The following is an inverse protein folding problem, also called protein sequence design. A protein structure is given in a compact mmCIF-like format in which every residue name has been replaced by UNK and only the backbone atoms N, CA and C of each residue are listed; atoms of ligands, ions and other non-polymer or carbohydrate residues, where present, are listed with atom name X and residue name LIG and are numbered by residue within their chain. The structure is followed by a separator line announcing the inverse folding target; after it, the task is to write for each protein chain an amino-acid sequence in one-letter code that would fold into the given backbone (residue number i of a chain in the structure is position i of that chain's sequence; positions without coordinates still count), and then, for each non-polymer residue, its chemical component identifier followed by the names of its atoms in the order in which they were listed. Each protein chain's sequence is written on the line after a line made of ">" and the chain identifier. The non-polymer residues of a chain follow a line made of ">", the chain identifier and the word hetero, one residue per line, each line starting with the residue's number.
data_IF_610591522179
#
_entry.id   IF_610591522179
#
_cell.length_a   1.000
_cell.length_b   1.000
_cell.length_c   1.000
_cell.angle_alpha   90.00
_cell.angle_beta   90.00
_cell.angle_gamma   90.00
#
_symmetry.space_group_name_H-M   'P 1'
#
loop_
_entity.id
_entity.type
_entity.pdbx_description
1 polymer ?
#
# COMPACT_ATOMS: atom_id res chain seq x y z
N UNK A 1 34.54 -61.52 42.41
CA UNK A 1 35.62 -62.06 43.52
C UNK A 1 35.13 -61.68 44.84
N UNK A 2 35.21 -61.00 45.25
CA UNK A 2 34.71 -59.92 46.49
C UNK A 2 33.24 -60.31 46.78
N UNK A 3 32.00 -60.11 46.15
CA UNK A 3 31.04 -59.98 46.19
C UNK A 3 30.67 -62.27 45.60
N UNK A 4 31.45 -62.75 45.08
CA UNK A 4 31.17 -63.94 45.07
C UNK A 4 31.80 -64.96 46.34
N UNK A 5 32.83 -64.59 46.91
CA UNK A 5 33.03 -64.63 48.06
C UNK A 5 33.01 -64.34 49.66
N UNK A 6 31.56 -64.00 49.47
CA UNK A 6 31.20 -63.26 50.42
C UNK A 6 31.96 -62.35 51.55
N UNK A 7 33.05 -61.64 51.09
CA UNK A 7 33.89 -61.00 52.02
C UNK A 7 33.27 -59.45 51.65
N UNK A 8 32.98 -58.76 52.32
CA UNK A 8 32.38 -57.35 52.22
C UNK A 8 31.10 -57.34 52.58
N UNK A 9 30.41 -56.44 52.43
CA UNK A 9 28.86 -55.82 52.51
C UNK A 9 28.12 -56.28 50.95
N UNK A 10 28.56 -56.19 50.30
CA UNK A 10 28.48 -56.54 48.83
C UNK A 10 27.89 -57.64 48.21
N UNK A 11 26.80 -57.43 47.82
CA UNK A 11 25.73 -58.84 47.92
C UNK A 11 25.89 -58.62 45.48
N UNK A 12 25.80 -59.75 45.59
CA UNK A 12 25.30 -60.29 43.97
C UNK A 12 24.06 -59.35 43.39
N UNK A 13 22.76 -58.87 44.23
CA UNK A 13 21.99 -58.24 44.03
C UNK A 13 22.34 -56.66 44.18
N UNK A 14 23.33 -56.56 45.01
CA UNK A 14 23.40 -54.72 45.37
C UNK A 14 24.82 -54.44 44.21
N UNK A 15 25.31 -55.60 43.25
CA UNK A 15 26.00 -54.86 42.15
C UNK A 15 25.01 -54.84 41.27
N UNK A 16 23.89 -55.60 40.68
CA UNK A 16 23.09 -55.35 40.01
C UNK A 16 22.54 -54.66 39.84
N UNK A 17 21.71 -53.95 41.04
CA UNK A 17 20.90 -52.94 41.24
C UNK A 17 21.77 -51.70 41.09
N UNK A 18 23.56 -51.47 41.67
CA UNK A 18 24.01 -50.32 41.55
C UNK A 18 24.35 -50.31 39.76
N UNK A 19 24.85 -51.07 39.09
CA UNK A 19 24.96 -51.18 37.55
C UNK A 19 23.22 -50.66 36.94
N UNK A 20 22.14 -51.23 37.34
CA UNK A 20 21.05 -50.32 36.75
C UNK A 20 20.73 -48.94 37.56
N UNK A 21 21.34 -48.82 38.52
CA UNK A 21 21.01 -47.02 39.14
C UNK A 21 21.96 -46.19 38.11
N UNK A 22 23.17 -46.66 37.99
CA UNK A 22 24.11 -45.79 37.52
C UNK A 22 23.55 -45.68 35.86
N UNK A 23 23.19 -46.72 35.17
CA UNK A 23 22.22 -46.46 33.60
C UNK A 23 21.41 -45.61 33.82
N UNK A 24 20.43 -45.64 35.24
CA UNK A 24 19.51 -44.95 34.83
C UNK A 24 19.93 -43.60 35.83
N UNK A 25 20.81 -43.39 36.25
CA UNK A 25 20.91 -41.73 36.51
C UNK A 25 21.97 -40.99 35.40
N UNK A 26 22.51 -41.92 34.91
CA UNK A 26 23.60 -40.96 33.60
C UNK A 26 22.53 -40.49 31.97
N UNK A 27 21.59 -41.41 32.24
CA UNK A 27 20.31 -40.88 31.18
C UNK A 27 19.72 -39.77 31.10
N UNK A 28 19.55 -39.34 32.70
CA UNK A 28 18.11 -38.27 32.68
C UNK A 28 19.74 -36.76 33.08
N UNK A 29 20.46 -37.45 33.40
CA UNK A 29 21.70 -35.95 33.34
C UNK A 29 22.13 -35.82 31.52
N UNK A 30 21.80 -36.30 31.20
CA UNK A 30 22.33 -36.02 29.57
C UNK A 30 20.68 -35.32 29.29
N UNK A 31 19.48 -35.57 29.37
CA UNK A 31 18.90 -35.51 28.81
C UNK A 31 17.93 -33.76 29.38
N UNK A 32 18.53 -33.67 30.60
CA UNK A 32 18.53 -32.05 30.85
C UNK A 32 19.35 -31.41 30.48
N UNK A 33 20.84 -31.37 30.12
CA UNK A 33 21.58 -31.17 29.72
C UNK A 33 21.41 -30.50 28.32
N UNK A 34 20.75 -31.60 27.28
CA UNK A 34 19.81 -31.34 25.99
C UNK A 34 18.71 -30.29 26.32
N UNK A 35 17.97 -30.48 27.72
CA UNK A 35 16.94 -28.96 27.46
C UNK A 35 17.81 -27.86 27.97
N UNK A 36 18.24 -27.65 28.55
CA UNK A 36 18.75 -26.44 28.72
C UNK A 36 19.36 -25.73 27.50
N UNK A 37 19.63 -26.11 26.55
CA UNK A 37 20.06 -25.64 25.44
C UNK A 37 18.49 -25.29 24.68
N UNK A 38 17.45 -26.19 24.64
CA UNK A 38 16.22 -25.87 23.90
C UNK A 38 15.82 -24.90 24.57
N UNK A 39 15.51 -24.24 25.80
CA UNK A 39 15.07 -23.75 26.77
C UNK A 39 15.95 -22.35 26.44
N UNK A 40 17.13 -22.34 26.39
CA UNK A 40 17.80 -21.05 25.67
C UNK A 40 17.81 -20.39 24.79
N UNK A 41 17.44 -21.46 23.72
CA UNK A 41 16.79 -21.16 21.77
C UNK A 41 15.06 -20.52 22.44
N UNK A 42 14.42 -21.36 23.06
CA UNK A 42 13.36 -21.07 23.27
C UNK A 42 13.13 -19.39 24.02
N UNK A 43 13.98 -19.09 24.93
CA UNK A 43 14.31 -17.80 25.35
C UNK A 43 14.20 -17.15 24.57
N UNK A 44 15.29 -17.13 23.91
CA UNK A 44 15.95 -16.09 22.38
C UNK A 44 14.45 -16.17 21.40
N UNK A 45 14.10 -17.39 21.44
CA UNK A 45 12.96 -16.95 20.14
C UNK A 45 11.83 -16.35 21.09
N UNK A 46 11.35 -16.62 22.20
CA UNK A 46 10.45 -15.82 23.09
C UNK A 46 10.83 -14.17 23.18
N UNK A 47 11.78 -14.05 22.93
CA UNK A 47 12.19 -12.73 23.50
C UNK A 47 11.82 -11.38 21.77
N UNK A 48 12.01 -12.50 20.76
CA UNK A 48 11.91 -11.98 19.45
C UNK A 48 10.06 -11.41 19.21
N UNK A 49 9.48 -12.53 20.03
CA UNK A 49 7.78 -12.03 19.97
C UNK A 49 7.84 -11.20 20.94
N UNK A 50 7.78 -11.61 21.89
CA UNK A 50 8.15 -9.91 23.00
C UNK A 50 8.29 -8.95 22.68
N UNK A 51 8.98 -8.39 22.11
CA UNK A 51 9.83 -7.58 21.15
C UNK A 51 8.78 -6.72 20.49
N UNK A 52 8.14 -7.99 19.35
CA UNK A 52 6.77 -7.86 18.62
C UNK A 52 5.44 -7.43 18.73
N UNK A 53 5.41 -7.74 20.29
CA UNK A 53 4.23 -7.55 20.98
C UNK A 53 4.50 -6.15 21.71
N UNK A 54 5.65 -5.87 22.10
CA UNK A 54 5.59 -4.37 22.86
C UNK A 54 5.58 -3.08 21.87
N UNK A 55 5.57 -3.66 20.43
CA UNK A 55 5.76 -2.77 19.32
C UNK A 55 4.94 -1.93 19.47
N UNK A 56 4.29 -0.88 19.43
CA UNK A 56 2.97 0.33 19.79
C UNK A 56 2.00 0.51 17.91
N UNK A 57 1.29 -0.05 18.54
CA UNK A 57 0.43 0.37 16.83
C UNK A 57 0.28 0.79 16.64
N UNK A 58 0.08 2.13 15.21
CA UNK A 58 -0.26 2.81 14.43
C UNK A 58 -1.37 4.08 15.55
N UNK A 59 -0.76 4.58 15.68
CA UNK A 59 -1.71 5.97 16.50
C UNK A 59 -2.58 6.76 15.58
N UNK A 60 -4.04 6.52 15.73
CA UNK A 60 -4.96 7.46 15.24
C UNK A 60 -5.57 8.24 15.62
N UNK A 61 -5.21 10.10 15.63
CA UNK A 61 -5.53 10.65 16.53
C UNK A 61 -6.58 11.59 16.00
N UNK A 62 -6.84 11.04 14.26
CA UNK A 62 -7.65 11.91 13.93
C UNK A 62 -9.11 11.88 14.63
N UNK A 63 -9.60 13.54 14.31
CA UNK A 63 -11.13 13.25 14.56
C UNK A 63 -12.37 13.81 13.37
N UNK A 64 -11.82 13.77 11.91
CA UNK A 64 -12.48 14.31 11.27
C UNK A 64 -12.48 12.99 10.44
N UNK A 65 -13.88 12.31 10.33
CA UNK A 65 -14.55 11.00 9.76
C UNK A 65 -14.98 11.82 8.35
N UNK A 66 -14.87 10.37 7.60
CA UNK A 66 -15.69 10.57 5.94
C UNK A 66 -17.30 10.12 6.36
N UNK A 67 -17.81 10.94 5.63
CA UNK A 67 -19.00 10.44 5.76
C UNK A 67 -20.04 11.26 4.39
N UNK A 68 -21.43 10.09 4.08
CA UNK A 68 -22.66 10.97 2.81
C UNK A 68 -23.19 11.71 3.69
N UNK A 69 -23.01 12.79 2.36
CA UNK A 69 -23.34 14.07 2.51
C UNK A 69 -24.83 14.24 1.44
N UNK A 70 -25.68 14.89 1.59
CA UNK A 70 -26.66 15.72 0.67
C UNK A 70 -26.56 16.63 0.86
N UNK A 71 -26.60 17.64 -0.53
CA UNK A 71 -26.47 18.92 -1.24
C UNK A 71 -27.61 19.57 -1.13
N UNK A 72 -27.97 20.44 -0.03
CA UNK A 72 -29.33 20.82 -0.37
C UNK A 72 -29.15 22.43 -1.42
N UNK A 73 -30.18 22.94 -2.13
CA UNK A 73 -30.19 23.86 -3.12
C UNK A 73 -28.99 25.45 -2.54
N UNK A 74 -29.05 25.33 -1.34
CA UNK A 74 -28.75 26.41 -0.65
C UNK A 74 -26.86 25.94 -0.52
N UNK A 75 -26.39 25.20 -1.19
CA UNK A 75 -24.98 24.61 -0.95
C UNK A 75 -24.93 24.20 0.59
N UNK A 76 -25.95 23.68 1.55
CA UNK A 76 -25.42 23.35 2.68
C UNK A 76 -25.14 21.88 2.48
N UNK A 77 -24.57 21.17 3.30
CA UNK A 77 -24.03 19.88 3.66
C UNK A 77 -25.36 19.29 4.60
N UNK A 78 -25.42 18.23 4.40
CA UNK A 78 -25.95 17.18 5.68
C UNK A 78 -25.64 16.00 5.66
N UNK A 79 -25.69 15.43 6.55
CA UNK A 79 -24.60 14.22 7.00
C UNK A 79 -26.11 13.44 6.68
N UNK A 80 -26.25 12.14 5.51
CA UNK A 80 -27.12 11.34 5.45
C UNK A 80 -27.02 9.77 5.32
N UNK A 81 -27.46 8.61 5.89
CA UNK A 81 -27.25 7.20 5.82
C UNK A 81 -27.28 7.09 4.36
N UNK A 82 -27.76 8.08 3.27
CA UNK A 82 -28.45 7.26 1.75
C UNK A 82 -27.32 7.74 0.63
N UNK A 83 -27.24 6.47 0.23
CA UNK A 83 -26.30 6.41 -0.77
C UNK A 83 -26.12 7.93 -1.88
N UNK A 84 -25.85 8.68 -1.63
CA UNK A 84 -25.84 9.72 -2.44
C UNK A 84 -24.98 10.33 -3.42
N UNK A 85 -23.72 9.56 -3.61
CA UNK A 85 -22.55 9.32 -4.27
C UNK A 85 -21.83 11.41 -4.14
N UNK A 86 -22.37 11.66 -2.96
CA UNK A 86 -21.61 12.84 -2.62
C UNK A 86 -20.98 12.53 -0.80
N UNK A 87 -19.55 13.32 -0.54
CA UNK A 87 -18.90 12.41 0.11
C UNK A 87 -18.27 13.88 0.87
N UNK A 88 -18.32 13.43 1.84
CA UNK A 88 -17.96 15.07 3.08
C UNK A 88 -17.29 14.87 4.13
N UNK A 89 -15.90 15.38 4.54
CA UNK A 89 -15.32 15.31 5.81
C UNK A 89 -16.35 16.14 6.79
N UNK A 90 -16.28 15.53 7.91
CA UNK A 90 -16.88 15.72 9.43
C UNK A 90 -16.18 15.81 10.02
N UNK A 91 -16.29 17.08 11.08
CA UNK A 91 -15.12 17.38 11.99
C UNK A 91 -16.36 16.99 13.41
N UNK A 92 -15.31 15.91 13.96
CA UNK A 92 -16.41 16.09 15.21
C UNK A 92 -16.09 16.44 16.57
N UNK A 93 -15.54 17.37 16.24
CA UNK A 93 -15.29 18.60 17.38
C UNK A 93 -16.11 19.87 17.09
N UNK A 94 -16.28 19.84 15.99
CA UNK A 94 -17.17 21.92 15.62
C UNK A 94 -18.53 21.20 14.76
N UNK A 95 -18.69 19.73 14.33
CA UNK A 95 -19.89 20.00 13.26
C UNK A 95 -20.09 20.34 12.19
N UNK A 96 -18.49 20.45 11.60
CA UNK A 96 -17.97 21.04 10.54
C UNK A 96 -18.30 20.27 9.23
N UNK A 97 -18.72 20.22 8.37
CA UNK A 97 -18.97 19.79 6.79
C UNK A 97 -18.38 20.48 5.67
N UNK A 98 -17.14 19.80 5.68
CA UNK A 98 -16.71 20.19 4.08
C UNK A 98 -16.83 18.77 3.07
N UNK A 99 -17.22 19.50 1.88
CA UNK A 99 -17.26 18.56 0.95
C UNK A 99 -15.75 17.91 0.43
N UNK A 100 -15.70 16.72 0.15
CA UNK A 100 -15.14 16.17 -0.43
C UNK A 100 -14.52 16.35 -2.22
N UNK A 101 -13.67 17.22 -2.40
CA UNK A 101 -13.78 17.41 -3.77
C UNK A 101 -12.07 17.27 -4.25
N UNK A 102 -11.05 16.34 -3.49
CA UNK A 102 -9.84 16.08 -4.62
C UNK A 102 -8.73 17.06 -4.18
N UNK A 103 -8.77 18.68 -3.82
CA UNK A 103 -7.98 19.28 -3.45
C UNK A 103 -7.00 18.65 -2.38
N UNK A 104 -5.38 18.67 -2.96
CA UNK A 104 -4.44 18.13 -2.46
C UNK A 104 -3.43 19.34 -2.41
N UNK A 105 -2.90 19.50 -1.05
CA UNK A 105 -1.70 20.52 -0.67
C UNK A 105 -0.52 20.15 -0.11
N UNK A 106 0.91 20.21 -0.68
CA UNK A 106 1.93 19.79 0.35
C UNK A 106 2.58 21.68 0.19
N UNK A 107 2.72 21.65 1.44
CA UNK A 107 3.62 23.15 1.94
C UNK A 107 4.96 23.30 2.56
N UNK A 108 6.13 23.38 1.79
CA UNK A 108 7.34 23.07 2.31
C UNK A 108 7.35 21.89 3.08
N UNK A 109 7.34 21.14 2.61
CA UNK A 109 7.44 19.70 2.75
C UNK A 109 8.95 18.90 3.10
N UNK A 110 9.34 19.02 4.31
CA UNK A 110 10.82 18.32 4.80
C UNK A 110 10.68 16.62 4.91
N UNK A 111 11.29 15.46 4.35
CA UNK A 111 11.18 14.11 4.90
C UNK A 111 12.32 13.40 4.55
N UNK A 112 12.59 12.32 5.75
CA UNK A 112 13.56 11.63 5.93
C UNK A 112 13.13 10.71 6.62
N UNK A 113 13.75 9.17 5.93
CA UNK A 113 13.04 8.08 6.67
C UNK A 113 14.09 7.63 8.09
N UNK A 114 15.11 8.09 7.83
CA UNK A 114 15.92 8.25 9.05
C UNK A 114 16.95 9.60 9.06
N UNK A 115 16.57 9.99 10.50
CA UNK A 115 17.36 10.87 10.70
C UNK A 115 18.72 12.21 9.74
N UNK A 116 19.51 10.94 9.47
CA UNK A 116 20.46 11.13 8.71
C UNK A 116 20.96 11.37 7.77
N UNK A 117 19.42 11.28 6.55
CA UNK A 117 19.17 11.73 5.24
C UNK A 117 17.91 12.00 5.10
N UNK A 118 18.04 13.08 4.49
CA UNK A 118 16.74 13.72 3.89
C UNK A 118 16.60 13.64 2.52
N UNK A 119 15.30 13.00 2.04
CA UNK A 119 14.48 12.52 1.10
C UNK A 119 13.57 13.70 0.26
N UNK A 120 13.35 14.24 1.02
CA UNK A 120 12.55 15.19 0.57
C UNK A 120 12.70 16.88 0.77
N UNK A 121 12.96 17.84 0.27
CA UNK A 121 13.44 18.99 0.85
C UNK A 121 12.67 19.72 0.24
N UNK A 122 12.01 21.21 0.91
CA UNK A 122 11.23 21.70 0.20
C UNK A 122 9.80 21.87 -0.85
N UNK A 123 9.11 20.48 -0.35
CA UNK A 123 8.22 19.98 -1.12
C UNK A 123 6.77 21.19 -1.24
N UNK A 124 6.44 21.74 -2.50
CA UNK A 124 5.24 22.27 -2.37
C UNK A 124 4.75 22.32 -3.37
N UNK A 125 3.36 21.38 -3.47
CA UNK A 125 2.70 21.43 -4.48
C UNK A 125 0.96 21.71 -4.57
N UNK A 126 0.07 21.95 -5.26
CA UNK A 126 -1.11 21.97 -5.69
C UNK A 126 -1.68 21.54 -6.66
N UNK A 127 -2.45 20.29 -6.15
CA UNK A 127 -3.06 19.72 -6.52
C UNK A 127 -4.64 19.94 -6.87
N UNK A 128 -5.32 20.41 -8.11
CA UNK A 128 -6.34 20.91 -8.23
C UNK A 128 -7.38 19.69 -8.24
N UNK A 129 -8.99 19.73 -7.98
CA UNK A 129 -10.14 18.85 -8.17
C UNK A 129 -10.06 18.74 -9.67
N UNK A 130 -9.97 16.79 -10.05
CA UNK A 130 -9.84 16.28 -11.38
C UNK A 130 -8.51 16.76 -11.81
N UNK A 131 -7.37 17.39 -11.71
CA UNK A 131 -6.03 17.36 -12.45
C UNK A 131 -5.12 15.93 -12.13
N UNK A 132 -4.88 15.93 -12.87
CA UNK A 132 -3.86 14.84 -13.36
C UNK A 132 -2.18 15.43 -13.41
N UNK A 133 -1.74 15.07 -12.52
CA UNK A 133 -0.75 15.30 -12.09
C UNK A 133 0.64 14.50 -12.06
N UNK A 134 1.61 14.46 -12.99
CA UNK A 134 2.52 13.15 -13.15
C UNK A 134 4.12 13.61 -12.50
N UNK A 135 4.69 12.70 -11.66
CA UNK A 135 5.69 12.85 -11.12
C UNK A 135 6.45 12.13 -11.96
N UNK A 136 7.78 13.17 -12.21
CA UNK A 136 8.82 12.74 -13.23
C UNK A 136 10.27 12.88 -12.46
N UNK A 137 11.18 11.72 -12.66
CA UNK A 137 12.58 11.95 -12.07
C UNK A 137 13.28 10.55 -12.44
N UNK A 138 14.78 10.97 -12.00
CA UNK A 138 15.25 9.53 -11.70
C UNK A 138 14.89 8.82 -10.73
N UNK A 139 15.63 7.02 -10.58
CA UNK A 139 15.71 6.20 -9.64
C UNK A 139 15.74 7.22 -8.10
N UNK A 140 15.27 7.25 -7.30
CA UNK A 140 15.82 7.56 -5.82
C UNK A 140 15.24 9.27 -5.54
N UNK A 141 15.22 10.29 -6.83
CA UNK A 141 14.31 11.35 -6.34
C UNK A 141 13.62 11.65 -5.49
N UNK A 142 12.42 10.55 -4.99
CA UNK A 142 11.54 10.69 -4.41
C UNK A 142 10.06 10.31 -4.31
N UNK A 143 9.60 10.29 -6.15
CA UNK A 143 8.48 10.24 -6.17
C UNK A 143 7.85 9.07 -5.50
N UNK A 144 8.08 8.06 -5.27
CA UNK A 144 7.15 7.26 -4.31
C UNK A 144 7.42 7.78 -2.79
N UNK A 145 8.23 8.51 -2.23
CA UNK A 145 7.92 9.24 -0.87
C UNK A 145 6.92 9.79 -0.80
N UNK A 146 6.76 10.91 -1.86
CA UNK A 146 5.80 12.09 -1.80
C UNK A 146 4.06 11.52 -1.74
N UNK A 147 4.20 9.91 -2.97
CA UNK A 147 2.90 9.65 -2.74
C UNK A 147 2.61 8.64 -1.51
N UNK A 148 3.50 8.19 -0.56
CA UNK A 148 3.64 7.56 0.61
C UNK A 148 3.17 8.20 1.53
N UNK A 149 3.56 9.42 1.66
CA UNK A 149 2.95 10.98 2.53
C UNK A 149 1.44 11.31 2.40
N UNK A 150 1.02 11.44 1.18
CA UNK A 150 -0.16 11.31 0.99
C UNK A 150 -1.51 10.29 1.05
N UNK A 151 -0.85 9.34 1.38
CA UNK A 151 -1.22 8.48 1.79
C UNK A 151 -0.97 8.13 3.82
N UNK A 152 -0.22 8.95 3.87
CA UNK A 152 0.14 8.95 5.26
C UNK A 152 0.72 7.51 5.82
N UNK A 153 1.47 7.21 5.34
CA UNK A 153 1.69 6.21 5.69
C UNK A 153 3.46 6.03 6.56
N UNK A 154 3.78 7.50 6.43
CA UNK A 154 4.45 8.18 7.91
C UNK A 154 3.95 9.29 7.70
N UNK A 155 4.37 10.00 8.68
CA UNK A 155 4.28 10.90 9.69
C UNK A 155 4.83 11.95 9.03
N UNK A 156 4.34 13.62 9.02
CA UNK A 156 5.75 14.40 8.69
C UNK A 156 6.82 14.99 10.02
N UNK A 157 7.65 15.02 9.45
CA UNK A 157 8.35 16.22 10.65
C UNK A 157 8.66 17.43 10.62
N UNK A 158 8.32 18.08 9.48
CA UNK A 158 8.25 19.19 9.35
C UNK A 158 7.26 19.66 7.77
N UNK A 159 6.80 20.74 7.55
CA UNK A 159 6.01 20.92 6.36
C UNK A 159 4.35 20.75 6.99
N UNK A 160 3.46 21.08 5.82
CA UNK A 160 1.93 20.32 6.10
C UNK A 160 1.52 20.12 4.53
N UNK A 161 0.57 18.88 5.17
CA UNK A 161 -0.41 18.40 3.99
C UNK A 161 -1.86 18.40 4.60
N UNK A 162 -2.22 19.27 3.22
CA UNK A 162 -3.79 19.42 3.33
C UNK A 162 -4.51 18.33 2.48
N UNK A 163 -5.84 17.78 2.59
CA UNK A 163 -6.77 17.57 1.75
C UNK A 163 -7.91 18.41 2.09
N UNK A 164 -8.73 19.16 0.82
CA UNK A 164 -9.99 19.98 0.93
C UNK A 164 -9.40 21.19 1.84
N UNK A 165 -8.01 21.54 1.98
CA UNK A 165 -7.91 22.35 3.01
C UNK A 165 -7.76 22.25 4.91
N UNK A 166 -8.07 20.50 4.83
CA UNK A 166 -7.65 19.58 6.11
C UNK A 166 -6.51 19.35 6.43
N UNK A 167 -5.80 19.39 7.77
CA UNK A 167 -4.65 19.12 7.92
C UNK A 167 -4.22 17.57 7.63
N UNK A 168 -3.81 16.84 7.03
CA UNK A 168 -4.08 15.37 7.22
C UNK A 168 -4.13 14.65 8.48
N UNK A 169 -3.46 15.21 9.20
CA UNK A 169 -2.84 14.87 10.63
C UNK A 169 -4.35 14.81 11.11
N UNK A 170 -4.81 15.50 11.16
CA UNK A 170 -6.53 15.58 11.95
C UNK A 170 -7.28 14.55 11.58
N UNK A 171 -7.52 14.05 10.26
CA UNK A 171 -7.92 13.22 9.48
C UNK A 171 -7.59 11.65 10.38
N UNK A 172 -8.79 11.07 10.55
CA UNK A 172 -8.52 9.55 10.83
C UNK A 172 -7.54 8.87 9.92
N UNK A 173 -6.83 8.14 10.03
CA UNK A 173 -6.28 7.23 8.65
C UNK A 173 -7.13 6.05 8.08
N UNK A 174 -7.95 5.65 8.86
CA UNK A 174 -9.11 4.84 8.46
C UNK A 174 -9.67 5.74 6.86
N UNK A 175 -9.78 6.68 7.11
CA UNK A 175 -10.82 7.52 6.61
C UNK A 175 -10.01 8.43 5.58
N UNK A 176 -9.44 8.45 5.69
CA UNK A 176 -8.12 9.07 5.02
C UNK A 176 -7.75 7.99 3.57
N UNK A 177 -7.30 7.18 3.65
CA UNK A 177 -7.07 5.82 3.10
C UNK A 177 -8.60 5.29 2.68
N UNK A 178 -9.55 5.76 2.67
CA UNK A 178 -10.56 5.14 2.52
C UNK A 178 -11.07 6.46 1.01
N UNK A 179 -10.63 7.61 1.48
CA UNK A 179 -10.86 8.56 0.47
C UNK A 179 -9.96 8.95 -0.85
N UNK A 180 -8.78 7.62 -0.31
CA UNK A 180 -7.41 7.90 -1.40
C UNK A 180 -7.87 6.47 -2.27
N UNK A 181 -7.37 6.06 -3.39
CA UNK A 181 -7.11 4.99 -3.87
C UNK A 181 -5.60 4.90 -4.50
N UNK A 182 -5.43 3.76 -4.38
CA UNK A 182 -3.87 3.79 -4.79
C UNK A 182 -3.54 2.15 -6.23
N UNK A 183 -2.85 2.45 -6.76
CA UNK A 183 -2.91 1.45 -7.61
C UNK A 183 -1.36 1.31 -7.63
N UNK A 184 -1.00 0.31 -7.22
CA UNK A 184 0.74 0.24 -6.91
C UNK A 184 1.34 -0.82 -8.15
N UNK A 185 2.89 -0.59 -8.48
CA UNK A 185 3.18 -1.02 -9.71
C UNK A 185 3.42 -3.10 -9.23
N UNK A 186 3.61 -3.48 -8.60
CA UNK A 186 3.35 -4.86 -7.68
C UNK A 186 2.07 -4.99 -7.75
N UNK A 187 1.27 -5.91 -8.27
CA UNK A 187 -0.22 -5.92 -7.89
C UNK A 187 -0.44 -7.13 -6.88
N UNK A 188 -0.96 -7.49 -5.32
CA UNK A 188 -1.07 -8.50 -4.54
C UNK A 188 -3.09 -8.48 -4.87
N UNK A 189 -3.08 -9.36 -4.97
CA UNK A 189 -4.57 -10.66 -5.08
C UNK A 189 -4.65 -11.22 -3.80
N UNK A 190 -5.43 -11.65 -3.15
CA UNK A 190 -6.23 -12.51 -2.07
C UNK A 190 -6.18 -14.07 -2.62
N UNK A 191 -6.05 -14.43 -1.93
CA UNK A 191 -6.38 -16.12 -2.21
C UNK A 191 -8.15 -15.94 -1.81
N UNK A 192 -9.06 -16.36 -3.06
CA UNK A 192 -10.64 -16.14 -2.88
C UNK A 192 -10.87 -16.03 -4.58
N UNK A 193 -11.85 -15.53 -4.85
CA UNK A 193 -12.87 -15.22 -6.02
C UNK A 193 -12.33 -14.59 -6.87
N UNK A 194 -12.31 -14.56 -8.26
CA UNK A 194 -12.51 -12.74 -8.91
C UNK A 194 -13.32 -11.45 -8.32
N UNK A 195 -14.20 -12.15 -8.20
CA UNK A 195 -15.52 -11.42 -7.67
C UNK A 195 -14.82 -10.94 -6.60
N UNK A 196 -14.42 -11.27 -5.92
CA UNK A 196 -14.08 -11.02 -3.86
C UNK A 196 -13.22 -10.00 -4.04
N UNK A 197 -11.95 -10.59 -4.75
CA UNK A 197 -10.73 -9.48 -5.24
C UNK A 197 -10.83 -8.27 -5.77
N UNK A 198 -12.34 -8.24 -6.85
CA UNK A 198 -12.32 -6.96 -6.92
C UNK A 198 -13.51 -6.17 -5.95
N UNK A 199 -14.39 -6.82 -5.42
CA UNK A 199 -15.18 -6.15 -4.29
C UNK A 199 -14.20 -5.78 -2.91
N UNK A 200 -13.03 -6.06 -2.76
CA UNK A 200 -12.16 -5.63 -1.64
C UNK A 200 -11.95 -4.35 -1.90
N UNK A 201 -12.27 -3.22 -3.03
CA UNK A 201 -12.05 -1.97 -3.13
C UNK A 201 -13.35 -1.52 -2.27
N UNK A 202 -14.34 -1.98 -2.47
CA UNK A 202 -15.71 -1.85 -1.40
C UNK A 202 -16.33 -2.88 -1.02
N UNK A 203 -16.44 -2.81 0.12
CA UNK A 203 -16.67 -4.42 1.07
C UNK A 203 -18.96 -4.81 0.52
N UNK A 204 -19.10 -3.51 0.94
CA UNK A 204 -20.45 -3.44 0.36
C UNK A 204 -21.17 -2.89 -1.40
N UNK A 205 -19.81 -3.48 -2.20
CA UNK A 205 -20.51 -3.19 -3.60
C UNK A 205 -21.09 -4.85 -3.79
N UNK A 206 -22.81 -4.38 -4.20
CA UNK A 206 -23.45 -5.45 -5.22
C UNK A 206 -22.22 -5.85 -6.33
N UNK A 207 -22.75 -7.21 -6.80
CA UNK A 207 -22.50 -7.75 -7.84
C UNK A 207 -22.75 -7.31 -9.41
N UNK A 208 -23.38 -5.88 -9.46
CA UNK A 208 -23.37 -5.82 -10.78
C UNK A 208 -22.93 -4.55 -10.53
N UNK A 209 -22.22 -3.90 -9.78
CA UNK A 209 -21.42 -2.96 -9.32
C UNK A 209 -19.64 -3.67 -9.50
N UNK A 210 -19.63 -4.88 -9.67
CA UNK A 210 -18.05 -4.89 -9.35
C UNK A 210 -18.34 -5.68 -10.72
N UNK A 211 -19.34 -6.53 -11.57
CA UNK A 211 -19.36 -6.64 -12.95
C UNK A 211 -18.89 -5.15 -14.02
N UNK A 212 -19.57 -4.17 -13.80
CA UNK A 212 -19.72 -2.80 -14.11
C UNK A 212 -17.94 -2.45 -13.83
N UNK A 213 -17.62 -2.18 -12.96
CA UNK A 213 -16.07 -1.99 -12.56
C UNK A 213 -15.10 -2.77 -12.98
N UNK A 214 -15.27 -3.95 -13.39
CA UNK A 214 -14.93 -5.14 -13.94
C UNK A 214 -14.48 -4.26 -16.13
N UNK A 215 -15.56 -4.28 -16.39
CA UNK A 215 -16.34 -3.97 -18.00
C UNK A 215 -15.32 -2.36 -17.83
N UNK A 216 -15.33 -1.60 -17.08
CA UNK A 216 -15.13 -0.22 -16.98
C UNK A 216 -13.14 -0.49 -17.18
N UNK A 217 -13.16 -0.88 -16.19
CA UNK A 217 -11.29 -1.76 -15.78
C UNK A 217 -10.75 -2.98 -17.30
N UNK A 218 -11.72 -2.72 -18.47
CA UNK A 218 -11.19 -4.01 -19.80
C UNK A 218 -11.37 -5.00 -19.01
N UNK A 219 -11.38 -5.86 -17.53
CA UNK A 219 -11.04 -6.97 -17.05
C UNK A 219 -12.32 -7.90 -17.57
N UNK A 220 -13.76 -7.67 -17.41
CA UNK A 220 -14.55 -8.37 -17.85
C UNK A 220 -14.24 -9.58 -19.34
N UNK A 221 -13.79 -9.02 -19.66
CA UNK A 221 -13.16 -10.05 -21.81
C UNK A 221 -12.47 -11.04 -21.14
N UNK A 222 -11.70 -10.72 -19.95
CA UNK A 222 -10.50 -12.05 -20.00
C UNK A 222 -11.07 -13.07 -19.03
N UNK A 223 -11.50 -12.15 -18.05
CA UNK A 223 -12.72 -12.88 -16.75
C UNK A 223 -13.57 -13.72 -17.46
N UNK A 224 -14.36 -13.61 -18.42
CA UNK A 224 -15.09 -14.46 -18.98
C UNK A 224 -14.48 -16.02 -19.45
N UNK A 225 -13.06 -15.79 -20.17
CA UNK A 225 -12.83 -16.39 -20.29
C UNK A 225 -11.96 -17.65 -19.64
N UNK A 226 -12.32 -17.25 -18.43
CA UNK A 226 -11.52 -18.03 -17.27
C UNK A 226 -12.39 -19.20 -16.70
N UNK A 227 -12.26 -20.61 -16.14
CA UNK A 227 -12.98 -21.39 -16.43
C UNK A 227 -14.58 -21.60 -15.37
N UNK A 228 -14.37 -20.57 -14.44
CA UNK A 228 -15.37 -20.20 -13.40
C UNK A 228 -15.75 -18.91 -13.79
N UNK A 229 -15.28 -17.77 -14.42
CA UNK A 229 -15.71 -16.44 -14.88
C UNK A 229 -15.32 -15.82 -13.55
N UNK A 230 -16.19 -14.97 -13.22
CA UNK A 230 -15.97 -13.71 -11.74
C UNK A 230 -15.41 -15.13 -10.77
N UNK A 231 -16.47 -16.40 -10.59
CA UNK A 231 -16.20 -17.14 -9.38
C UNK A 231 -15.27 -18.12 -9.42
N UNK A 232 -13.92 -17.50 -10.69
CA UNK A 232 -12.75 -18.35 -10.67
C UNK A 232 -11.98 -18.09 -9.23
N UNK A 233 -11.66 -19.01 -8.44
CA UNK A 233 -10.68 -19.26 -7.71
C UNK A 233 -9.39 -18.90 -7.81
N UNK A 234 -8.44 -17.75 -7.00
CA UNK A 234 -7.35 -17.59 -7.46
C UNK A 234 -6.64 -18.02 -6.04
N UNK A 235 -5.30 -18.65 -6.09
CA UNK A 235 -4.02 -18.83 -5.30
C UNK A 235 -2.78 -18.23 -5.30
N UNK A 236 -2.36 -17.81 -4.11
CA UNK A 236 -0.80 -17.64 -4.25
C UNK A 236 -0.96 -16.49 -5.17
N UNK A 237 -1.28 -15.19 -4.20
CA UNK A 237 -1.07 -13.90 -5.30
C UNK A 237 -1.64 -13.85 -6.49
N UNK A 238 -2.77 -15.02 -7.33
CA UNK A 238 -3.22 -14.93 -8.75
C UNK A 238 -1.83 -15.59 -9.81
N UNK A 239 -1.08 -16.33 -9.39
CA UNK A 239 -0.17 -17.04 -9.87
C UNK A 239 -0.74 -17.27 -10.95
N UNK A 240 -1.64 -17.93 -11.50
CA UNK A 240 -2.14 -18.36 -12.29
C UNK A 240 -2.63 -17.56 -13.59
N UNK A 241 -2.87 -15.80 -13.14
CA UNK A 241 -3.05 -15.03 -13.81
C UNK A 241 -1.56 -14.22 -14.58
N UNK A 242 -1.61 -13.96 -16.08
CA UNK A 242 -0.85 -12.90 -16.40
C UNK A 242 -0.71 -11.59 -15.49
N UNK A 243 0.81 -10.97 -15.66
CA UNK A 243 0.51 -9.71 -14.94
C UNK A 243 0.04 -8.50 -15.26
N UNK A 244 -0.56 -8.47 -16.88
CA UNK A 244 -1.53 -7.21 -17.15
C UNK A 244 -3.26 -8.04 -16.59
N UNK A 245 -3.03 -8.63 -16.58
CA UNK A 245 -4.33 -9.50 -15.96
C UNK A 245 -4.97 -9.20 -14.81
N UNK A 246 -3.60 -9.17 -13.88
CA UNK A 246 -3.34 -8.92 -12.34
C UNK A 246 -3.69 -7.36 -12.00
N UNK A 247 -2.98 -6.60 -12.82
CA UNK A 247 -3.36 -5.28 -13.25
C UNK A 247 -4.73 -4.57 -13.46
N UNK A 248 -5.34 -5.54 -14.34
CA UNK A 248 -7.17 -4.78 -14.56
C UNK A 248 -7.91 -5.42 -13.12
N UNK A 249 -7.43 -6.69 -12.86
CA UNK A 249 -8.18 -6.56 -11.67
C UNK A 249 -8.02 -5.09 -10.63
N UNK A 250 -6.34 -4.87 -10.48
CA UNK A 250 -6.25 -3.99 -9.55
C UNK A 250 -6.61 -2.48 -9.64
N UNK A 251 -6.89 -2.37 -10.94
CA UNK A 251 -7.93 -0.68 -11.43
C UNK A 251 -9.10 -1.29 -11.27
N UNK A 252 -10.10 -2.62 -11.59
CA UNK A 252 -11.39 -2.55 -11.22
C UNK A 252 -11.52 -2.85 -9.89
N UNK A 253 -10.26 -2.94 -9.19
CA UNK A 253 -10.50 -2.61 -7.70
C UNK A 253 -10.59 -1.23 -6.96
N UNK A 254 -9.58 -0.52 -7.59
CA UNK A 254 -9.65 1.09 -7.48
C UNK A 254 -10.83 1.72 -8.39
N UNK A 255 -11.76 1.25 -9.69
CA UNK A 255 -12.67 1.50 -10.04
C UNK A 255 -14.01 1.08 -8.51
N UNK A 256 -13.97 0.09 -8.74
CA UNK A 256 -15.31 -0.11 -7.33
C UNK A 256 -14.86 0.91 -6.02
N UNK A 257 -14.00 0.69 -5.65
CA UNK A 257 -13.86 1.77 -4.65
C UNK A 257 -14.23 3.27 -4.75
N UNK A 258 -13.80 3.90 -5.85
CA UNK A 258 -14.46 5.06 -6.63
C UNK A 258 -14.22 6.24 -5.87
N UNK A 259 -12.51 6.23 -5.42
CA UNK A 259 -11.98 7.06 -4.85
C UNK A 259 -11.77 8.78 -5.33
N UNK A 260 -11.87 9.82 -4.71
CA UNK A 260 -11.72 10.88 -5.48
C UNK A 260 -10.25 11.57 -6.20
N UNK A 261 -9.53 10.81 -5.25
CA UNK A 261 -7.77 11.15 -5.64
C UNK A 261 -7.08 9.62 -5.61
N UNK A 262 -6.70 9.71 -6.89
CA UNK A 262 -5.76 8.39 -6.98
C UNK A 262 -4.52 8.81 -6.78
N UNK A 263 -3.79 7.43 -6.72
CA UNK A 263 -2.25 7.21 -6.38
C UNK A 263 -2.35 6.77 -7.48
N UNK A 264 -1.14 6.24 -8.50
CA UNK A 264 -0.71 5.63 -9.54
C UNK A 264 0.92 5.55 -9.80
N UNK A 265 1.42 4.52 -9.36
CA UNK A 265 2.56 3.89 -10.17
C UNK A 265 2.53 2.91 -11.24
N UNK A 266 3.05 3.72 -12.29
CA UNK A 266 2.92 2.92 -13.61
C UNK A 266 4.92 1.93 -13.82
N UNK A 267 4.29 0.93 -13.33
CA UNK A 267 5.18 0.41 -14.40
C UNK A 267 4.72 -1.20 -14.85
N UNK A 268 4.93 -0.78 -16.56
CA UNK A 268 4.16 -1.72 -17.54
C UNK A 268 5.50 -2.05 -18.27
N UNK A 269 6.39 -2.30 -17.93
CA UNK A 269 7.71 -2.41 -18.80
C UNK A 269 7.98 -4.03 -19.33
N UNK A 270 7.35 -4.83 -18.59
CA UNK A 270 7.25 -6.30 -18.62
C UNK A 270 5.69 -7.37 -19.52
N UNK A 271 4.99 -6.00 -19.91
CA UNK A 271 3.50 -6.66 -20.19
C UNK A 271 3.78 -6.83 -21.90
N UNK A 272 3.04 -7.40 -22.59
CA UNK A 272 2.94 -7.61 -24.10
C UNK A 272 1.93 -6.10 -24.77
N UNK A 273 2.77 -5.45 -25.84
CA UNK A 273 1.82 -4.76 -26.28
C UNK A 273 0.22 -4.58 -26.34
N UNK A 274 -0.20 -5.95 -26.95
CA UNK A 274 -1.86 -6.42 -27.10
C UNK A 274 -2.43 -5.64 -25.49
N UNK A 275 -1.88 -6.86 -23.97
CA UNK A 275 -2.50 -6.18 -23.13
C UNK A 275 -2.42 -5.09 -22.40
N UNK A 276 -0.93 -4.53 -22.88
CA UNK A 276 -0.77 -3.13 -22.52
C UNK A 276 -1.54 -2.18 -22.54
N UNK A 277 -2.27 -2.08 -24.18
CA UNK A 277 -3.25 -1.16 -24.76
C UNK A 277 -4.25 -1.55 -23.75
N UNK A 278 -4.77 -2.21 -23.75
CA UNK A 278 -5.96 -2.93 -22.68
C UNK A 278 -5.89 -2.33 -21.05
N UNK A 279 -4.62 -3.01 -20.41
CA UNK A 279 -4.61 -2.06 -19.29
C UNK A 279 -4.72 -0.15 -19.45
N UNK A 280 -4.23 0.11 -19.88
CA UNK A 280 -3.66 1.87 -20.58
C UNK A 280 -5.64 2.41 -20.67
N UNK A 281 -6.02 1.59 -21.23
CA UNK A 281 -7.54 2.29 -21.51
C UNK A 281 -8.06 1.83 -20.16
N UNK A 282 -7.93 0.85 -19.31
CA UNK A 282 -8.46 0.92 -18.17
C UNK A 282 -8.20 1.73 -17.33
N UNK A 283 -7.02 2.11 -17.30
CA UNK A 283 -6.19 3.13 -16.39
C UNK A 283 -7.00 4.57 -16.82
N UNK A 284 -6.97 4.84 -18.26
CA UNK A 284 -7.36 6.45 -18.76
C UNK A 284 -9.00 6.08 -17.67
N UNK A 285 -9.83 5.42 -17.88
CA UNK A 285 -11.10 5.50 -17.57
C UNK A 285 -11.40 5.32 -15.83
N UNK A 286 -10.18 4.30 -15.32
CA UNK A 286 -10.06 5.35 -13.92
C UNK A 286 -9.71 6.82 -13.74
N UNK A 287 -8.63 7.41 -14.06
CA UNK A 287 -8.45 8.33 -14.22
C UNK A 287 -9.60 9.71 -14.33
N UNK A 288 -10.76 9.53 -14.50
CA UNK A 288 -11.36 10.50 -15.33
C UNK A 288 -12.13 11.04 -14.03
N UNK A 289 -12.32 12.13 -14.44
CA UNK A 289 -13.15 13.11 -13.23
C UNK A 289 -12.83 13.04 -11.99
N UNK A 290 -11.08 12.60 -11.94
CA UNK A 290 -10.37 11.83 -10.37
C UNK A 290 -8.92 13.08 -10.38
N UNK A 291 -8.96 13.37 -9.18
CA UNK A 291 -7.20 14.22 -8.59
C UNK A 291 -6.48 13.10 -8.98
N UNK A 292 -5.76 13.01 -9.39
CA UNK A 292 -4.43 11.66 -9.87
C UNK A 292 -3.02 12.27 -9.39
N UNK A 293 -2.23 11.67 -8.85
CA UNK A 293 -0.83 11.17 -8.81
C UNK A 293 -0.33 9.98 -9.31
N UNK A 294 0.12 10.61 -10.43
CA UNK A 294 1.05 9.45 -11.05
C UNK A 294 2.38 9.51 -11.28
N UNK A 295 2.87 8.53 -10.87
CA UNK A 295 4.52 8.31 -10.89
C UNK A 295 4.52 7.56 -12.50
N UNK A 296 4.88 8.39 -13.90
CA UNK A 296 4.80 7.98 -15.23
C UNK A 296 5.83 7.52 -15.80
N UNK A 297 6.24 6.57 -16.18
CA UNK A 297 6.87 5.82 -16.95
C UNK A 297 7.02 5.86 -18.36
N UNK A 298 5.69 6.05 -18.59
CA UNK A 298 5.29 6.27 -19.91
C UNK A 298 5.26 7.89 -20.81
N UNK A 299 5.69 7.99 -21.85
CA UNK A 299 5.26 9.34 -22.28
C UNK A 299 4.07 9.18 -23.04
N UNK A 300 3.15 8.65 -22.96
CA UNK A 300 1.84 8.96 -23.05
C UNK A 300 0.99 9.57 -21.90
N UNK A 301 1.24 9.01 -20.63
CA UNK A 301 0.84 9.31 -19.59
C UNK A 301 1.27 10.93 -18.87
N UNK A 302 2.56 10.60 -19.30
CA UNK A 302 3.27 12.33 -19.00
C UNK A 302 2.69 13.64 -20.20
N UNK A 303 2.47 13.01 -21.32
CA UNK A 303 2.03 14.09 -22.33
C UNK A 303 0.84 14.44 -22.37
N UNK A 304 -0.22 13.49 -21.53
CA UNK A 304 -1.56 13.69 -21.71
C UNK A 304 -1.93 14.55 -19.85
N UNK A 305 -0.65 14.47 -18.99
CA UNK A 305 -0.98 15.13 -17.51
C UNK A 305 -1.65 16.19 -17.93
N UNK A 306 -1.76 17.24 -16.71
CA UNK A 306 -2.17 18.52 -16.68
C UNK A 306 -1.43 19.74 -16.13
N UNK A 307 -0.17 18.54 -15.65
CA UNK A 307 0.46 18.95 -14.39
C UNK A 307 1.87 18.07 -14.65
N UNK A 308 3.24 18.52 -14.89
CA UNK A 308 4.13 17.79 -14.67
C UNK A 308 4.98 18.23 -13.68
N UNK A 309 5.24 17.27 -12.56
CA UNK A 309 6.39 17.98 -11.25
C UNK A 309 8.10 16.83 -11.88
N UNK A 310 8.56 17.53 -12.06
CA UNK A 310 10.03 16.93 -12.30
C UNK A 310 10.94 17.34 -10.98
N UNK A 311 11.09 16.10 -10.12
CA UNK A 311 12.11 15.94 -9.25
C UNK A 311 12.98 15.61 -9.40
N UNK A 312 14.30 16.61 -8.79
CA UNK A 312 15.75 15.57 -8.66
C UNK A 312 16.13 15.87 -6.90
N UNK A 313 17.23 15.01 -6.56
CA UNK A 313 17.57 14.74 -5.31
C UNK A 313 16.60 15.69 -4.55
N UNK A 314 14.95 15.14 -4.33
CA UNK A 314 13.87 15.16 -3.07
C UNK A 314 13.60 16.79 -3.21
N UNK A 315 13.67 17.46 -4.34
CA UNK A 315 13.19 18.97 -4.91
C UNK A 315 12.51 19.15 -6.25
N UNK A 316 11.46 19.83 -6.09
CA UNK A 316 10.92 20.15 -7.39
C UNK A 316 11.62 21.27 -8.19
N UNK A 317 12.48 20.53 -9.70
CA UNK A 317 13.12 21.68 -10.06
C UNK A 317 12.27 22.18 -11.34
N UNK A 318 11.32 21.69 -11.99
CA UNK A 318 10.60 22.08 -12.95
C UNK A 318 9.01 22.02 -12.64
N UNK A 319 8.22 22.54 -12.80
CA UNK A 319 6.82 22.09 -13.07
C UNK A 319 5.83 22.95 -13.81
N UNK A 320 5.05 22.62 -14.77
CA UNK A 320 4.47 23.22 -15.81
C UNK A 320 3.41 21.56 -16.53
N UNK A 321 2.75 22.50 -18.03
CA UNK A 321 2.38 21.71 -18.72
C UNK A 321 3.82 21.04 -19.68
N UNK A 322 2.96 20.01 -20.51
CA UNK A 322 4.54 18.92 -21.61
C UNK A 322 4.98 19.92 -22.53
N UNK A 323 3.97 20.96 -22.98
CA UNK A 323 4.61 22.00 -23.78
C UNK A 323 5.20 23.23 -23.45
N UNK A 324 4.97 23.62 -22.00
CA UNK A 324 6.15 24.71 -20.92
C UNK A 324 7.07 23.84 -21.02
N UNK A 325 7.13 22.78 -20.51
CA UNK A 325 8.66 22.36 -19.77
C UNK A 325 9.64 22.35 -21.22
N UNK A 326 8.86 21.43 -22.43
CA UNK A 326 9.45 21.74 -23.48
C UNK A 326 10.13 22.62 -24.24
N UNK A 327 9.48 23.75 -24.16
CA UNK A 327 10.32 25.36 -24.27
C UNK A 327 11.30 25.58 -23.77
N UNK A 328 11.24 25.82 -22.08
CA UNK A 328 12.44 25.84 -21.48
C UNK A 328 13.57 24.93 -21.61
N UNK A 329 13.52 23.75 -22.07
CA UNK A 329 14.92 22.48 -22.67
C UNK A 329 15.48 22.68 -21.85
N UNK A 330 14.75 22.17 -20.13
CA UNK A 330 15.45 21.81 -18.83
C UNK A 330 15.69 20.57 -18.95
N UNK A 331 15.62 19.93 -17.70
CA UNK A 331 15.71 18.57 -17.57
C UNK A 331 14.61 17.84 -17.98
N UNK A 332 13.33 18.41 -17.71
CA UNK A 332 12.28 17.62 -18.44
C UNK A 332 12.58 17.40 -20.09
N UNK A 333 12.88 18.07 -20.82
CA UNK A 333 13.75 18.07 -21.95
C UNK A 333 14.94 16.83 -22.21
N UNK A 334 15.39 17.31 -21.66
CA UNK A 334 16.64 16.00 -21.43
C UNK A 334 16.35 14.72 -21.38
N UNK A 335 15.20 14.55 -20.16
CA UNK A 335 14.39 13.45 -19.98
C UNK A 335 13.43 12.64 -20.90
N UNK A 336 13.27 14.08 -21.65
CA UNK A 336 12.23 13.63 -23.24
C UNK A 336 13.10 12.99 -24.89
N UNK A 337 13.85 13.63 -24.98
CA UNK A 337 14.86 13.34 -25.80
C UNK A 337 15.79 12.62 -25.81
N UNK A 338 15.72 12.04 -24.49
CA UNK A 338 16.49 10.30 -24.43
C UNK A 338 17.89 10.63 -24.25
N UNK A 339 18.37 12.20 -23.62
CA UNK A 339 20.12 11.85 -23.76
C UNK A 339 20.01 11.60 -22.00
N UNK A 340 19.18 11.09 -21.50
CA UNK A 340 19.75 10.24 -20.46
C UNK A 340 18.88 8.96 -20.02
N UNK A 341 19.29 7.88 -20.39
CA UNK A 341 18.52 6.69 -19.86
C UNK A 341 18.01 6.66 -18.78
N UNK A 342 16.41 6.58 -18.42
CA UNK A 342 16.19 6.31 -17.78
C UNK A 342 16.60 4.50 -16.67
N UNK A 343 17.80 5.03 -16.20
CA UNK A 343 17.95 3.32 -14.98
C UNK A 343 17.96 3.51 -14.17
#
# INVERSE_FOLDING_TARGET
>A
LLAIGGIGSLTLGAIASFLQLSRSINMPINQMAQQLNSVAMALAGTKRIFNLLDEMSEPDEGHIRLVNAKQHEDGTLTETDEKTNIWAWMDDRSGKLTKLCGHVQLHEVDFAYNEDKLVLQDITIEAKPAQKIALVGATGAGKTTITNLINRFYDLADGKIQYDGIDINTISKSQLRRSLGVVLQDVHLFSGTVMENIRYGRLDATDEEVVEAAKLANADTFIAHLAQGYQTQLSGDGASLSQGQRQLLSIARAIVANPPVLVLDEATSSIDTHTETVVQRGMDALMQGRTVFVIAHRLSTIRNADMILVLQNGRIIEQGTHAELLKLKGQYYRLYTGAFELE
#
